data_IF_480929390128
#
_entry.id   IF_480929390128
#
_cell.length_a   1.000
_cell.length_b   1.000
_cell.length_c   1.000
_cell.angle_alpha   90.00
_cell.angle_beta   90.00
_cell.angle_gamma   90.00
#
_symmetry.space_group_name_H-M   'P 1'
#
loop_
_entity.id
_entity.type
_entity.pdbx_description
1 polymer ?
#
# COMPACT_ATOMS: atom_id res chain seq x y z
N UNK A 1 14.68 3.54 3.61
CA UNK A 1 13.92 3.35 2.53
C UNK A 1 12.59 4.07 3.13
N UNK A 2 12.12 4.73 2.40
CA UNK A 2 10.12 4.99 2.34
C UNK A 2 9.26 3.87 2.35
N UNK A 3 8.70 4.44 3.64
CA UNK A 3 7.78 3.08 3.75
C UNK A 3 6.83 2.89 2.38
N UNK A 4 6.29 4.15 1.63
CA UNK A 4 5.52 3.57 0.46
C UNK A 4 6.51 2.95 -0.83
N UNK A 5 7.89 3.28 -0.54
CA UNK A 5 8.77 2.64 -1.66
C UNK A 5 8.96 0.91 -1.20
N UNK A 6 8.82 0.78 -0.18
CA UNK A 6 9.16 -0.58 0.93
C UNK A 6 8.16 -1.53 0.61
N UNK A 7 6.91 -0.67 0.33
CA UNK A 7 5.35 -1.34 0.15
C UNK A 7 5.39 -1.70 -1.69
N UNK A 8 6.07 -0.52 -2.06
CA UNK A 8 6.09 -0.85 -4.04
C UNK A 8 6.72 -2.40 -3.87
N UNK A 9 8.07 -2.40 -3.64
CA UNK A 9 9.12 -3.60 -3.35
C UNK A 9 8.56 -4.87 -2.80
N UNK A 10 7.79 -4.66 -1.76
CA UNK A 10 6.57 -6.21 -1.37
C UNK A 10 5.85 -6.72 -2.34
N UNK A 11 5.04 -5.40 -2.88
CA UNK A 11 4.00 -5.45 -3.90
C UNK A 11 4.39 -6.49 -5.64
N UNK A 12 5.55 -5.72 -5.97
CA UNK A 12 6.73 -6.28 -6.53
C UNK A 12 7.18 -8.08 -6.13
N UNK A 13 7.55 -8.28 -5.46
CA UNK A 13 7.88 -8.79 -4.81
C UNK A 13 7.13 -10.03 -4.72
N UNK A 14 5.79 -9.79 -4.07
CA UNK A 14 4.72 -10.57 -4.00
C UNK A 14 3.86 -11.23 -5.78
N UNK A 15 3.65 -10.11 -6.59
CA UNK A 15 4.03 -10.47 -7.83
C UNK A 15 4.81 -11.61 -8.54
N UNK A 16 5.92 -11.58 -8.55
CA UNK A 16 7.34 -11.96 -8.59
C UNK A 16 7.15 -13.73 -8.14
N UNK A 17 6.96 -13.84 -6.98
CA UNK A 17 6.49 -14.71 -5.99
C UNK A 17 5.44 -15.71 -6.28
N UNK A 18 5.06 -16.01 -7.73
CA UNK A 18 4.06 -16.77 -8.35
C UNK A 18 4.26 -18.05 -7.72
N UNK A 19 4.17 -18.69 -6.68
CA UNK A 19 4.30 -19.58 -5.91
C UNK A 19 2.77 -20.72 -6.10
N UNK A 20 2.43 -20.78 -7.28
CA UNK A 20 1.74 -21.53 -8.12
C UNK A 20 1.89 -21.89 -9.58
N UNK A 21 2.89 -22.99 -9.23
CA UNK A 21 2.15 -24.36 -10.15
C UNK A 21 1.13 -24.61 -10.60
N UNK A 22 0.47 -24.67 -9.56
CA UNK A 22 -1.41 -25.19 -9.21
C UNK A 22 -2.06 -24.48 -9.43
N UNK A 23 -1.97 -23.25 -9.95
CA UNK A 23 -3.07 -22.10 -10.27
C UNK A 23 -3.11 -22.43 -11.69
N UNK A 24 -4.45 -21.56 -11.93
CA UNK A 24 -4.46 -21.14 -13.88
C UNK A 24 -3.94 -19.93 -14.20
N UNK A 25 -3.80 -19.93 -15.38
CA UNK A 25 -3.11 -18.47 -16.44
C UNK A 25 -3.93 -17.45 -15.67
N UNK A 26 -5.43 -17.69 -15.79
CA UNK A 26 -6.55 -16.95 -15.56
C UNK A 26 -6.37 -16.79 -14.21
N UNK A 27 -6.32 -16.66 -13.44
CA UNK A 27 -5.72 -16.67 -11.74
C UNK A 27 -4.74 -15.98 -11.70
N UNK A 28 -3.54 -16.43 -12.27
CA UNK A 28 -2.41 -15.35 -12.29
C UNK A 28 -2.38 -13.95 -12.72
N UNK A 29 -3.15 -13.67 -13.73
CA UNK A 29 -3.54 -12.43 -14.56
C UNK A 29 -4.14 -11.69 -13.35
N UNK A 30 -4.87 -12.41 -12.82
CA UNK A 30 -5.76 -11.19 -12.09
C UNK A 30 -5.31 -11.04 -10.56
N UNK A 31 -4.33 -12.04 -9.94
CA UNK A 31 -3.53 -11.43 -9.12
C UNK A 31 -2.25 -10.66 -9.56
N UNK A 32 -1.70 -10.49 -10.57
CA UNK A 32 -0.50 -10.12 -10.86
C UNK A 32 -1.44 -8.56 -11.53
N UNK A 33 -2.85 -8.38 -11.66
CA UNK A 33 -3.29 -7.00 -11.94
C UNK A 33 -3.41 -6.40 -10.64
N UNK A 34 -4.02 -7.03 -9.51
CA UNK A 34 -4.50 -6.49 -8.27
C UNK A 34 -3.36 -5.90 -7.64
N UNK A 35 -2.00 -6.64 -7.68
CA UNK A 35 -0.77 -6.45 -7.13
C UNK A 35 -0.17 -5.09 -8.06
N UNK A 36 -0.64 -4.88 -9.43
CA UNK A 36 -0.09 -3.22 -9.85
C UNK A 36 -1.41 -2.43 -10.07
N UNK A 37 -2.50 -2.55 -9.32
CA UNK A 37 -3.54 -1.52 -8.88
C UNK A 37 -3.25 -1.36 -7.52
N UNK A 38 -2.43 -2.17 -6.51
CA UNK A 38 -1.91 -1.83 -5.48
C UNK A 38 -0.62 -0.95 -5.54
N UNK A 39 0.23 -0.81 -6.22
CA UNK A 39 1.21 -0.25 -6.79
C UNK A 39 0.08 1.03 -7.33
N UNK A 40 -0.08 0.89 -8.39
CA UNK A 40 -1.06 2.68 -9.19
C UNK A 40 -1.45 3.50 -7.46
N UNK A 41 -2.51 2.61 -6.91
CA UNK A 41 -2.47 3.43 -5.48
C UNK A 41 -1.48 4.15 -4.38
N UNK A 42 -0.18 3.28 -4.43
CA UNK A 42 0.88 4.16 -3.57
C UNK A 42 1.63 5.19 -4.42
N UNK A 43 1.94 4.88 -5.87
CA UNK A 43 1.94 5.90 -6.56
C UNK A 43 1.28 7.21 -6.58
N UNK A 44 0.04 7.10 -6.77
CA UNK A 44 -0.81 8.46 -6.59
C UNK A 44 -0.82 8.80 -5.45
N UNK A 45 -0.32 8.30 -4.51
CA UNK A 45 -0.28 9.00 -3.24
C UNK A 45 1.27 9.82 -2.90
N UNK A 46 2.30 9.31 -3.30
CA UNK A 46 3.84 9.48 -3.31
C UNK A 46 3.44 11.12 -4.27
N UNK A 47 2.80 10.63 -5.71
CA UNK A 47 2.40 11.98 -6.67
C UNK A 47 1.69 13.40 -5.76
N UNK A 48 0.66 12.53 -4.83
CA UNK A 48 -0.47 13.54 -4.40
C UNK A 48 0.46 14.73 -3.16
N UNK A 49 1.31 13.72 -2.49
CA UNK A 49 2.63 14.57 -1.48
C UNK A 49 3.51 15.43 -1.99
N UNK A 50 4.20 15.15 -3.08
CA UNK A 50 5.16 15.56 -3.59
C UNK A 50 4.34 17.24 -4.66
N UNK A 51 3.10 17.14 -4.83
CA UNK A 51 2.60 18.45 -5.56
C UNK A 51 2.61 18.83 -4.31
N UNK A 52 2.25 18.86 -2.85
CA UNK A 52 1.81 19.76 -1.37
C UNK A 52 3.10 19.85 -1.04
N UNK A 53 4.62 19.51 -1.52
CA UNK A 53 5.56 19.94 -1.07
C UNK A 53 6.14 20.93 -1.90
N UNK A 54 5.69 21.75 -2.73
CA UNK A 54 5.71 22.85 -3.61
C UNK A 54 4.58 23.75 -3.61
N UNK A 55 3.81 23.68 -2.35
CA UNK A 55 2.97 25.11 -1.35
C UNK A 55 3.33 25.17 -0.39
N UNK A 56 4.65 24.15 0.55
CA UNK A 56 4.37 24.15 1.85
C UNK A 56 5.82 24.73 2.02
N UNK A 57 6.30 25.97 1.38
CA UNK A 57 7.37 26.68 2.46
C UNK A 57 6.86 27.13 3.53
N UNK A 58 7.80 27.10 4.77
CA UNK A 58 7.41 27.54 5.99
C UNK A 58 7.03 26.73 6.96
N UNK A 59 7.61 25.81 7.62
CA UNK A 59 7.33 26.37 8.88
C UNK A 59 8.46 24.54 9.73
N UNK A 60 9.17 25.21 10.32
CA UNK A 60 10.11 24.12 11.11
C UNK A 60 10.32 23.54 12.30
N UNK A 61 9.70 23.15 13.19
CA UNK A 61 9.44 22.53 14.13
C UNK A 61 8.76 21.25 14.32
N UNK A 62 8.17 20.92 13.36
CA UNK A 62 7.33 19.47 14.03
C UNK A 62 7.19 18.33 12.38
N UNK A 63 9.15 18.96 11.71
CA UNK A 63 8.68 18.13 10.41
C UNK A 63 9.12 16.57 10.66
N UNK A 64 9.09 15.66 11.54
CA UNK A 64 9.09 14.08 11.30
C UNK A 64 7.81 13.76 11.85
N UNK A 65 7.03 14.28 12.93
CA UNK A 65 6.01 14.09 13.07
C UNK A 65 4.71 14.13 12.06
N UNK A 66 4.71 15.34 11.63
CA UNK A 66 3.87 15.82 10.58
C UNK A 66 3.94 14.75 9.01
N UNK A 67 5.33 14.48 9.35
CA UNK A 67 5.68 13.60 7.81
C UNK A 67 5.12 12.12 8.13
N UNK A 68 5.10 11.61 9.54
CA UNK A 68 4.72 10.10 9.89
C UNK A 68 3.24 10.30 9.47
N UNK A 69 2.61 11.39 10.18
CA UNK A 69 1.02 11.51 10.34
C UNK A 69 0.50 11.51 8.70
N UNK A 70 1.45 11.96 8.02
CA UNK A 70 1.58 12.15 5.98
C UNK A 70 0.92 10.63 5.72
N UNK A 71 2.39 9.70 5.97
CA UNK A 71 2.55 8.53 5.57
C UNK A 71 1.42 7.39 5.99
N UNK A 72 0.86 7.76 7.47
CA UNK A 72 -0.42 7.35 7.97
C UNK A 72 -1.79 7.39 7.18
N UNK A 73 -1.78 8.48 6.79
CA UNK A 73 -3.31 9.12 6.19
C UNK A 73 -2.79 8.71 4.70
N UNK A 74 -2.03 8.65 3.97
CA UNK A 74 -1.53 8.04 2.88
C UNK A 74 -1.86 6.33 2.85
N UNK A 75 -1.33 5.49 4.05
CA UNK A 75 -1.53 4.57 4.31
C UNK A 75 -3.50 3.94 4.18
N UNK A 76 -3.57 4.58 4.97
CA UNK A 76 -5.35 4.34 5.27
C UNK A 76 -6.09 4.86 3.91
N UNK A 77 -5.19 5.62 3.24
CA UNK A 77 -6.05 5.85 1.84
C UNK A 77 -6.22 4.99 0.60
N UNK A 78 -4.81 4.27 0.79
CA UNK A 78 -4.93 2.69 0.25
C UNK A 78 -5.50 1.87 0.63
N UNK A 79 -5.72 1.72 1.70
CA UNK A 79 -6.02 0.79 2.56
C UNK A 79 -7.49 0.82 2.44
N UNK A 80 -8.08 2.09 1.92
CA UNK A 80 -9.24 1.98 1.32
C UNK A 80 -9.19 1.66 -0.02
N UNK A 81 -8.35 2.35 -0.50
CA UNK A 81 -8.70 1.95 -2.14
C UNK A 81 -8.56 0.65 -2.13
N UNK A 82 -8.20 -0.09 -2.22
CA UNK A 82 -7.61 -1.63 -2.18
C UNK A 82 -9.51 -2.35 -1.33
N UNK A 83 -9.73 -1.67 -0.43
CA UNK A 83 -10.81 -2.72 0.57
C UNK A 83 -12.40 -2.07 -0.92
N UNK A 84 -12.36 -1.07 -1.37
CA UNK A 84 -13.09 -0.94 -2.12
C UNK A 84 -13.01 -1.82 -3.31
N UNK A 85 -12.41 -1.94 -3.86
CA UNK A 85 -11.80 -2.68 -5.27
C UNK A 85 -12.61 -4.44 -4.82
N UNK A 86 -12.45 -4.49 -3.37
CA UNK A 86 -13.21 -6.10 -3.20
C UNK A 86 -14.95 -6.15 -3.80
N UNK A 87 -15.03 -5.39 -3.69
CA UNK A 87 -16.61 -5.35 -4.42
C UNK A 87 -17.08 -5.69 -5.55
N UNK A 88 -16.36 -6.20 -6.64
CA UNK A 88 -16.44 -6.91 -7.39
C UNK A 88 -16.71 -8.63 -7.08
N UNK A 89 -17.85 -9.00 -7.71
CA UNK A 89 -18.74 -9.97 -7.64
C UNK A 89 -17.61 -11.00 -8.54
N UNK A 90 -17.43 -12.41 -8.11
CA UNK A 90 -16.45 -12.94 -9.11
C UNK A 90 -17.02 -14.36 -9.22
N UNK A 91 -17.26 -14.52 -10.74
CA UNK A 91 -18.02 -15.17 -11.38
C UNK A 91 -17.04 -16.46 -12.24
N UNK A 92 -15.11 -15.72 -12.41
CA UNK A 92 -14.22 -16.51 -13.06
C UNK A 92 -12.92 -16.40 -12.63
N UNK A 93 -12.09 -17.57 -12.57
CA UNK A 93 -10.69 -17.34 -12.13
C UNK A 93 -10.12 -16.25 -11.46
N UNK A 94 -9.96 -15.30 -12.94
CA UNK A 94 -9.25 -14.48 -12.91
C UNK A 94 -9.90 -13.42 -11.62
N UNK A 95 -11.35 -12.86 -11.62
CA UNK A 95 -11.77 -12.26 -10.21
C UNK A 95 -11.15 -12.98 -9.29
N UNK A 96 -11.23 -14.59 -8.69
CA UNK A 96 -10.59 -15.18 -7.79
C UNK A 96 -9.62 -14.68 -7.56
N UNK A 97 -8.64 -14.62 -8.69
CA UNK A 97 -7.30 -14.13 -8.44
C UNK A 97 -7.01 -12.95 -8.18
N UNK A 98 -7.91 -12.11 -8.64
CA UNK A 98 -7.53 -10.38 -8.27
C UNK A 98 -7.69 -9.95 -6.83
N UNK A 99 -9.27 -10.87 -6.62
CA UNK A 99 -9.59 -10.80 -5.12
C UNK A 99 -8.32 -11.38 -4.21
N UNK A 100 -7.93 -12.40 -4.07
CA UNK A 100 -6.64 -12.53 -2.94
C UNK A 100 -5.83 -11.64 -3.56
N UNK A 101 -5.13 -11.20 -4.69
CA UNK A 101 -3.92 -10.05 -4.88
C UNK A 101 -4.12 -8.90 -3.99
N UNK A 102 -5.77 -8.40 -3.92
CA UNK A 102 -6.12 -7.49 -3.38
C UNK A 102 -6.12 -7.28 -1.62
N UNK A 103 -6.64 -8.90 -1.06
CA UNK A 103 -5.92 -9.35 -0.23
C UNK A 103 -4.56 -9.24 0.64
N UNK A 104 -4.09 -9.65 -0.61
CA UNK A 104 -2.37 -9.30 -0.11
C UNK A 104 -1.29 -8.06 0.19
N UNK A 105 -2.25 -7.24 -0.75
CA UNK A 105 -2.08 -6.16 -0.93
C UNK A 105 -2.30 -5.29 0.32
N UNK A 106 -3.56 -5.60 0.75
CA UNK A 106 -4.49 -4.73 2.11
C UNK A 106 -3.45 -5.66 3.60
N UNK A 107 -2.77 -6.90 3.17
CA UNK A 107 -2.05 -7.02 4.79
C UNK A 107 -1.03 -6.62 4.50
N UNK A 108 0.07 -7.09 3.53
CA UNK A 108 1.17 -5.61 3.38
C UNK A 108 1.09 -4.18 3.86
N UNK A 109 -0.37 -3.60 3.34
CA UNK A 109 -0.29 -1.95 3.59
C UNK A 109 -0.68 -1.84 5.46
N UNK A 110 -1.29 -3.15 6.04
CA UNK A 110 -1.40 -2.71 7.10
C UNK A 110 -0.34 -3.42 8.15
N UNK A 111 0.61 -4.13 7.43
CA UNK A 111 1.86 -4.08 8.26
C UNK A 111 2.76 -2.99 7.72
N UNK A 112 2.81 -2.34 6.79
CA UNK A 112 3.56 -1.16 7.08
C UNK A 112 2.81 0.29 7.94
N UNK A 113 1.65 -0.16 8.11
CA UNK A 113 0.33 0.82 9.03
C UNK A 113 1.17 0.50 10.17
N UNK A 114 1.04 -0.83 10.87
CA UNK A 114 1.20 -1.25 12.02
C UNK A 114 3.04 -0.82 12.74
N UNK A 115 3.89 -1.08 11.31
CA UNK A 115 5.01 -0.35 11.90
C UNK A 115 5.28 1.21 11.91
N UNK A 116 4.58 2.02 11.18
CA UNK A 116 4.45 3.17 11.31
C UNK A 116 3.85 3.76 12.77
N UNK A 117 2.90 3.36 13.55
CA UNK A 117 2.40 3.32 14.46
C UNK A 117 3.13 2.98 15.80
N UNK A 118 3.88 2.06 16.00
CA UNK A 118 5.31 1.01 16.89
C UNK A 118 6.31 2.56 16.62
N UNK A 119 6.93 3.12 15.56
CA UNK A 119 7.63 4.09 15.75
C UNK A 119 7.39 5.34 16.14
N UNK A 120 5.85 5.94 15.93
CA UNK A 120 5.51 6.65 16.92
C UNK A 120 5.05 6.82 18.18
N UNK A 121 4.62 5.49 18.67
CA UNK A 121 4.38 5.36 20.40
C UNK A 121 5.59 5.43 21.09
N UNK A 122 7.05 4.96 20.56
CA UNK A 122 8.28 4.58 20.94
C UNK A 122 8.61 6.17 21.35
N UNK A 123 8.41 6.52 20.04
CA UNK A 123 8.86 7.98 20.43
C UNK A 123 8.09 9.22 21.45
N UNK A 124 6.79 8.76 21.68
CA UNK A 124 5.80 9.61 22.62
C UNK A 124 6.49 9.10 24.14
N UNK A 125 7.16 7.82 24.03
CA UNK A 125 7.74 7.58 25.37
C UNK A 125 8.72 7.84 25.67
N UNK A 126 9.61 8.51 25.23
CA UNK A 126 10.71 9.37 25.45
C UNK A 126 11.45 10.42 25.22
N UNK A 127 10.42 11.54 25.05
CA UNK A 127 10.73 12.80 25.15
C UNK A 127 9.25 12.87 26.35
#
# INVERSE_FOLDING_TARGET
MDVLEALIEACDDAANLSTAEERSAAYRKGYSAALRYARICVLDQMASAAMDFTDASHNGDHRPERHRARTLAALRTISQRLSDALHTNPEDDVAAGYRDGILIALDLTEEQERAVQRELSCATLTG
#
